data_IF_541834559531
#
_entry.id   IF_541834559531
#
_cell.length_a   1.000
_cell.length_b   1.000
_cell.length_c   1.000
_cell.angle_alpha   90.00
_cell.angle_beta   90.00
_cell.angle_gamma   90.00
#
_symmetry.space_group_name_H-M   'P 1'
#
loop_
_entity.id
_entity.type
_entity.pdbx_description
1 polymer ?
#
# COMPACT_ATOMS: atom_id res chain seq x y z
N UNK A 1 18.34 -42.69 37.19
CA UNK A 1 18.27 -42.66 36.09
C UNK A 1 16.88 -41.43 35.99
N UNK A 2 16.00 -41.67 36.38
CA UNK A 2 14.62 -40.73 36.30
C UNK A 2 14.92 -39.12 36.54
N UNK A 3 15.78 -38.63 37.42
CA UNK A 3 16.57 -37.36 37.44
C UNK A 3 17.30 -37.01 36.70
N UNK A 4 18.19 -37.40 35.53
CA UNK A 4 18.41 -36.32 34.10
C UNK A 4 17.71 -36.75 33.53
N UNK A 5 16.58 -37.29 33.26
CA UNK A 5 15.47 -37.17 32.11
C UNK A 5 14.49 -35.68 32.62
N UNK A 6 14.54 -35.31 33.71
CA UNK A 6 13.82 -34.38 34.39
C UNK A 6 14.31 -33.27 34.34
N UNK A 7 15.76 -32.94 34.55
CA UNK A 7 16.25 -31.80 34.15
C UNK A 7 16.65 -31.32 33.00
N UNK A 8 16.98 -32.57 32.01
CA UNK A 8 16.88 -32.45 30.66
C UNK A 8 15.12 -31.70 30.00
N UNK A 9 14.35 -32.07 30.45
CA UNK A 9 12.96 -31.62 30.28
C UNK A 9 12.88 -30.15 30.95
N UNK A 10 13.48 -30.08 32.12
CA UNK A 10 13.10 -28.55 32.69
C UNK A 10 13.95 -27.62 31.80
N UNK A 11 15.45 -27.64 31.33
CA UNK A 11 15.94 -27.34 30.53
C UNK A 11 15.93 -26.62 28.84
N UNK A 12 14.74 -27.81 28.14
CA UNK A 12 14.31 -27.31 27.35
C UNK A 12 12.74 -26.65 27.25
N UNK A 13 12.11 -26.89 28.57
CA UNK A 13 11.30 -25.80 28.68
C UNK A 13 11.49 -24.46 29.37
N UNK A 14 12.37 -24.72 29.82
CA UNK A 14 13.49 -23.12 30.37
C UNK A 14 13.34 -22.25 28.72
N UNK A 15 14.00 -23.02 28.13
CA UNK A 15 14.40 -22.95 26.48
C UNK A 15 13.47 -22.23 25.69
N UNK A 16 12.47 -22.59 25.77
CA UNK A 16 11.04 -22.51 25.36
C UNK A 16 10.28 -21.43 25.51
N UNK A 17 10.42 -21.37 26.84
CA UNK A 17 9.85 -20.03 28.03
C UNK A 17 10.77 -18.90 27.37
N UNK A 18 11.86 -18.65 27.48
CA UNK A 18 12.75 -17.92 26.89
C UNK A 18 12.20 -17.04 24.98
N UNK A 19 11.95 -18.54 24.73
CA UNK A 19 11.54 -17.79 23.40
C UNK A 19 10.07 -17.19 23.31
N UNK A 20 9.22 -17.64 24.28
CA UNK A 20 7.73 -17.48 23.94
C UNK A 20 7.93 -16.23 25.79
N UNK A 21 8.48 -15.42 25.90
CA UNK A 21 8.25 -14.43 26.86
C UNK A 21 7.37 -13.05 26.48
N UNK A 22 6.67 -12.57 27.21
CA UNK A 22 5.80 -11.63 26.71
C UNK A 22 6.76 -10.74 25.23
N UNK A 23 6.57 -10.71 24.20
CA UNK A 23 7.37 -9.97 23.24
C UNK A 23 6.67 -8.44 23.68
N UNK A 24 7.74 -7.54 23.50
CA UNK A 24 7.41 -6.31 24.50
C UNK A 24 5.99 -6.04 23.58
N UNK A 25 4.84 -5.47 24.13
CA UNK A 25 4.06 -5.11 23.75
C UNK A 25 4.23 -3.90 22.67
N UNK A 26 3.78 -3.67 21.37
CA UNK A 26 4.43 -2.47 20.67
C UNK A 26 3.94 -1.48 21.04
N UNK A 27 5.20 -0.79 21.77
CA UNK A 27 5.43 0.83 22.11
C UNK A 27 5.90 0.89 20.71
N UNK A 28 4.19 1.95 20.75
CA UNK A 28 3.62 2.89 19.26
C UNK A 28 5.45 3.80 19.44
N UNK A 29 6.36 3.04 19.08
CA UNK A 29 7.60 3.64 18.02
C UNK A 29 7.00 4.23 16.82
N UNK A 30 7.33 5.32 16.82
CA UNK A 30 6.90 5.86 15.11
C UNK A 30 7.90 4.66 14.22
N UNK A 31 7.50 3.99 13.47
CA UNK A 31 7.84 3.46 12.19
C UNK A 31 9.01 4.54 11.68
N UNK A 32 10.34 3.84 11.75
CA UNK A 32 11.49 5.10 10.96
C UNK A 32 10.07 5.68 9.37
N UNK A 33 9.52 6.78 9.55
CA UNK A 33 9.03 7.33 8.68
C UNK A 33 9.57 6.98 6.78
N UNK A 34 9.47 6.46 6.08
CA UNK A 34 10.08 6.45 4.57
C UNK A 34 10.95 7.86 4.47
N UNK A 35 12.10 8.12 4.56
CA UNK A 35 13.08 8.74 4.32
C UNK A 35 13.17 9.73 3.39
N UNK A 36 12.08 9.63 2.30
CA UNK A 36 11.88 10.35 1.11
C UNK A 36 11.34 11.74 1.44
N UNK A 37 11.75 12.63 0.97
CA UNK A 37 11.33 13.92 0.83
C UNK A 37 9.57 14.02 0.68
N UNK A 38 8.99 15.00 1.07
CA UNK A 38 7.24 15.16 0.39
C UNK A 38 7.05 15.02 -0.12
N UNK A 39 8.19 15.71 -1.66
CA UNK A 39 7.99 15.47 -2.72
C UNK A 39 8.00 14.24 -3.37
N UNK A 40 9.47 14.02 -3.20
CA UNK A 40 9.31 12.44 -3.89
C UNK A 40 8.16 11.18 -3.54
N UNK A 41 7.64 11.52 -2.00
CA UNK A 41 6.65 10.50 -2.00
C UNK A 41 5.26 10.46 -2.59
N UNK A 42 5.35 12.25 -3.06
CA UNK A 42 4.03 12.41 -3.38
C UNK A 42 4.09 12.44 -5.43
N UNK A 43 5.46 11.88 -6.50
CA UNK A 43 5.76 11.63 -7.46
C UNK A 43 5.95 9.92 -7.51
N UNK A 44 6.21 9.10 -6.36
CA UNK A 44 6.30 7.65 -6.37
C UNK A 44 4.71 7.38 -6.00
N UNK A 45 4.00 8.37 -5.17
CA UNK A 45 2.31 7.71 -5.48
C UNK A 45 1.35 7.87 -6.72
N UNK A 46 2.30 8.66 -7.39
CA UNK A 46 1.44 9.16 -8.40
C UNK A 46 2.08 8.64 -10.07
N UNK A 47 2.93 7.74 -9.77
CA UNK A 47 3.69 7.10 -10.80
C UNK A 47 2.70 5.54 -10.39
N UNK A 48 3.10 5.00 -9.06
CA UNK A 48 2.05 3.74 -9.15
C UNK A 48 0.71 3.76 -9.32
N UNK A 49 -0.05 4.84 -9.12
CA UNK A 49 -1.33 4.86 -9.69
C UNK A 49 -1.40 4.86 -10.86
N UNK A 50 -0.64 5.99 -11.95
CA UNK A 50 -1.14 6.12 -13.55
C UNK A 50 -0.17 5.04 -13.72
N UNK A 51 0.92 4.19 -13.25
CA UNK A 51 0.90 2.77 -13.83
C UNK A 51 -0.12 1.84 -13.52
N UNK A 52 -0.38 1.30 -12.67
CA UNK A 52 -2.29 1.09 -12.71
C UNK A 52 -2.79 1.35 -13.88
N UNK A 53 -3.33 2.75 -13.23
CA UNK A 53 -4.23 2.69 -14.84
C UNK A 53 -3.94 2.54 -16.31
N UNK A 54 -2.32 2.90 -16.22
CA UNK A 54 -1.69 2.77 -17.93
C UNK A 54 -2.10 1.07 -18.56
N UNK A 55 -1.48 -0.05 -17.27
CA UNK A 55 -1.92 -1.29 -17.71
C UNK A 55 -3.57 -1.76 -17.95
N UNK A 56 -4.35 -1.21 -17.38
CA UNK A 56 -5.76 -0.99 -17.74
C UNK A 56 -5.80 -0.34 -19.38
N UNK A 57 -5.07 0.66 -20.09
CA UNK A 57 -5.21 1.37 -21.38
C UNK A 57 -4.45 0.37 -21.76
N UNK A 58 -3.57 -0.33 -21.70
CA UNK A 58 -2.76 -1.08 -22.36
C UNK A 58 -3.61 -2.50 -22.87
N UNK A 59 -3.93 -3.29 -21.63
CA UNK A 59 -4.89 -4.25 -22.00
C UNK A 59 -5.66 -3.89 -22.68
N UNK A 60 -6.16 -2.12 -22.62
CA UNK A 60 -7.03 -2.59 -23.66
C UNK A 60 -9.01 -2.54 -22.85
N UNK A 61 -8.70 -2.60 -21.53
CA UNK A 61 -10.08 -2.31 -20.42
C UNK A 61 -10.97 -1.26 -20.82
N UNK A 62 -12.22 -1.32 -21.16
CA UNK A 62 -13.12 -0.08 -21.51
C UNK A 62 -12.87 0.22 -20.30
N UNK A 63 -13.35 1.77 -20.35
CA UNK A 63 -12.88 3.04 -19.26
C UNK A 63 -14.30 2.57 -18.06
N UNK A 64 -15.37 2.37 -18.90
CA UNK A 64 -16.89 1.78 -18.21
C UNK A 64 -16.08 0.82 -17.02
N UNK A 65 -15.57 -0.46 -16.92
CA UNK A 65 -14.95 -1.02 -16.57
C UNK A 65 -13.72 -0.75 -15.31
N UNK A 66 -12.80 0.23 -16.01
CA UNK A 66 -11.94 0.68 -14.95
C UNK A 66 -12.58 1.70 -14.01
N UNK A 67 -13.92 2.26 -14.22
CA UNK A 67 -14.45 3.42 -13.09
C UNK A 67 -15.39 2.33 -12.34
N UNK A 68 -15.64 1.20 -12.90
CA UNK A 68 -16.54 0.01 -11.58
C UNK A 68 -15.47 -0.11 -10.97
N UNK A 69 -14.45 -0.33 -11.15
CA UNK A 69 -13.50 -0.94 -10.39
C UNK A 69 -12.77 0.13 -9.23
N UNK A 70 -12.96 1.38 -9.94
CA UNK A 70 -12.52 2.44 -9.25
C UNK A 70 -13.66 2.84 -8.09
N UNK A 71 -14.79 2.77 -8.57
CA UNK A 71 -15.75 3.11 -7.63
C UNK A 71 -15.92 2.01 -6.31
N UNK A 72 -15.62 1.01 -6.94
CA UNK A 72 -15.53 -0.58 -6.22
C UNK A 72 -14.42 -0.25 -5.10
N UNK A 73 -13.38 0.38 -5.04
CA UNK A 73 -12.12 0.70 -4.63
C UNK A 73 -12.19 1.83 -3.74
N UNK A 74 -13.20 2.90 -4.37
CA UNK A 74 -13.40 3.97 -3.12
C UNK A 74 -13.82 3.60 -1.70
N UNK A 75 -15.37 2.74 -2.24
CA UNK A 75 -16.46 2.24 -1.34
C UNK A 75 -15.51 0.99 -0.82
N UNK A 76 -14.80 0.54 -0.77
CA UNK A 76 -13.96 -0.20 0.45
C UNK A 76 -12.62 0.28 1.03
N UNK A 77 -12.74 1.55 1.25
CA UNK A 77 -12.11 2.25 1.60
C UNK A 77 -12.52 3.06 2.77
N UNK A 78 -11.73 2.87 4.18
CA UNK A 78 -12.62 3.40 5.71
C UNK A 78 -12.16 4.69 5.01
N UNK A 79 -13.73 6.16 5.99
CA UNK A 79 -13.64 6.84 6.44
C UNK A 79 -12.74 8.09 5.38
N UNK A 80 -12.02 8.68 5.83
CA UNK A 80 -11.63 9.75 5.31
C UNK A 80 -10.70 9.40 3.55
N UNK A 81 -10.24 8.54 3.70
CA UNK A 81 -9.81 7.82 2.49
C UNK A 81 -10.48 7.77 1.09
N UNK A 82 -11.89 7.19 1.75
CA UNK A 82 -13.47 6.94 0.55
C UNK A 82 -13.65 8.12 0.25
N UNK A 83 -13.66 9.58 1.14
CA UNK A 83 -14.11 10.68 0.93
C UNK A 83 -13.03 11.75 -0.22
N UNK A 84 -11.85 11.12 0.19
CA UNK A 84 -10.64 11.78 -0.54
C UNK A 84 -11.19 10.91 -1.97
N UNK A 85 -10.81 9.92 -2.37
CA UNK A 85 -10.84 9.14 -3.13
C UNK A 85 -12.50 9.50 -4.12
N UNK A 86 -13.51 9.31 -3.49
CA UNK A 86 -14.76 10.17 -4.34
C UNK A 86 -14.93 11.04 -5.03
N UNK A 87 -13.88 12.32 -4.22
CA UNK A 87 -13.79 13.55 -4.30
C UNK A 87 -12.86 13.91 -5.63
N UNK A 88 -11.48 13.30 -5.62
CA UNK A 88 -10.26 13.36 -6.54
C UNK A 88 -9.99 12.64 -7.18
N UNK A 89 -10.46 11.14 -6.84
CA UNK A 89 -9.70 9.56 -7.83
C UNK A 89 -10.94 9.86 -9.20
N UNK A 90 -12.12 10.24 -8.51
CA UNK A 90 -13.15 9.75 -10.00
C UNK A 90 -13.70 10.30 -10.63
N UNK A 91 -13.94 11.90 -10.71
CA UNK A 91 -13.56 12.75 -11.34
C UNK A 91 -12.65 12.97 -12.46
N UNK A 92 -11.70 12.74 -11.84
CA UNK A 92 -10.55 12.81 -12.53
C UNK A 92 -10.06 11.44 -13.61
N UNK A 93 -10.47 10.49 -13.04
CA UNK A 93 -10.87 8.79 -13.72
C UNK A 93 -10.65 9.00 -15.79
N UNK A 94 -11.59 9.73 -15.89
CA UNK A 94 -12.07 10.06 -17.28
C UNK A 94 -10.29 10.46 -18.37
N UNK A 95 -9.92 11.77 -17.43
CA UNK A 95 -8.99 12.51 -17.77
C UNK A 95 -7.64 11.80 -17.91
N UNK A 96 -7.61 10.79 -16.58
CA UNK A 96 -6.54 10.63 -16.57
C UNK A 96 -6.08 9.23 -17.76
N UNK A 97 -7.18 8.56 -17.84
CA UNK A 97 -7.13 7.42 -18.97
C UNK A 97 -7.56 7.48 -20.01
N UNK A 98 -7.61 8.66 -20.57
CA UNK A 98 -7.56 9.15 -21.70
C UNK A 98 -5.74 10.06 -22.42
N UNK A 99 -5.41 10.92 -21.14
CA UNK A 99 -3.85 11.24 -21.49
C UNK A 99 -3.16 9.89 -21.11
N UNK A 100 -3.41 9.15 -20.63
CA UNK A 100 -2.39 7.98 -20.55
C UNK A 100 -2.73 6.86 -21.71
N UNK A 101 -3.46 7.22 -22.47
CA UNK A 101 -3.41 6.62 -23.86
C UNK A 101 -2.30 7.03 -24.87
N UNK A 102 -1.62 8.07 -23.82
CA UNK A 102 -0.83 8.99 -25.12
C UNK A 102 0.51 9.36 -24.26
N UNK A 103 0.25 9.28 -23.27
CA UNK A 103 1.55 9.32 -22.10
C UNK A 103 2.22 8.62 -21.12
N UNK A 104 3.46 8.69 -20.87
CA UNK A 104 3.67 7.12 -19.91
C UNK A 104 3.23 8.10 -18.57
N UNK A 105 3.21 6.82 -17.29
CA UNK A 105 3.11 7.57 -15.93
C UNK A 105 3.79 8.69 -15.46
N UNK A 106 5.10 8.71 -16.15
CA UNK A 106 6.04 9.70 -15.66
C UNK A 106 5.87 11.12 -15.87
N UNK A 107 5.35 11.03 -17.58
CA UNK A 107 4.71 12.25 -18.01
C UNK A 107 3.57 12.35 -17.37
N UNK A 108 2.65 12.11 -17.46
CA UNK A 108 1.38 12.45 -16.32
C UNK A 108 1.71 12.79 -15.41
N UNK A 109 3.12 12.37 -14.71
CA UNK A 109 2.89 12.68 -13.01
C UNK A 109 3.83 14.11 -13.53
N UNK A 110 4.87 14.16 -14.02
CA UNK A 110 5.03 15.76 -14.73
C UNK A 110 4.48 16.53 -14.74
N UNK A 111 3.17 16.42 -15.55
CA UNK A 111 2.30 17.27 -16.00
C UNK A 111 1.73 17.68 -14.53
N UNK A 112 1.06 17.07 -13.81
CA UNK A 112 0.02 17.54 -13.19
C UNK A 112 1.34 18.19 -11.66
N UNK A 113 2.54 17.98 -11.92
CA UNK A 113 3.41 18.83 -10.57
C UNK A 113 3.23 17.58 -9.79
N UNK A 114 3.28 16.30 -9.73
CA UNK A 114 3.67 15.50 -8.53
C UNK A 114 4.75 15.18 -8.59
N UNK A 115 5.32 15.12 -10.27
CA UNK A 115 7.01 15.17 -10.13
C UNK A 115 7.04 17.03 -10.62
#
# INVERSE_FOLDING_TARGET
>A
MKTILILALFSCIALTIYAQGPEPEPTHEPEPEPTGEPDERKCDACITLASIIKDYVDEKVPLDEVKKDADKLCHDLPGDLQEECEKELLPNLDKVYEELQKHTPLELCEHYKFC
#
